data_IF_335950320395
#
_entry.id   IF_335950320395
#
_cell.length_a   1.000
_cell.length_b   1.000
_cell.length_c   1.000
_cell.angle_alpha   90.00
_cell.angle_beta   90.00
_cell.angle_gamma   90.00
#
_symmetry.space_group_name_H-M   'P 1'
#
loop_
_entity.id
_entity.type
_entity.pdbx_description
1 polymer ?
#
# COMPACT_ATOMS: atom_id res chain seq x y z
N UNK A 1 11.04 -48.27 -6.03
CA UNK A 1 11.33 -46.69 -6.68
C UNK A 1 9.93 -46.36 -7.47
N UNK A 2 9.82 -44.94 -6.47
CA UNK A 2 8.65 -44.37 -6.86
C UNK A 2 8.34 -43.86 -8.42
N UNK A 3 7.76 -44.55 -9.18
CA UNK A 3 7.17 -44.17 -10.57
C UNK A 3 7.14 -42.17 -10.72
N UNK A 4 8.01 -41.52 -10.49
CA UNK A 4 7.90 -39.97 -11.22
C UNK A 4 7.14 -40.27 -12.40
N UNK A 5 6.50 -39.44 -12.51
CA UNK A 5 5.37 -39.37 -14.34
C UNK A 5 6.05 -37.98 -14.94
N UNK A 6 6.96 -38.09 -15.62
CA UNK A 6 7.31 -37.13 -16.27
C UNK A 6 6.49 -36.97 -17.13
N UNK A 7 5.69 -35.67 -17.54
CA UNK A 7 5.36 -34.92 -18.62
C UNK A 7 6.61 -34.34 -19.33
N UNK A 8 5.66 -34.32 -20.76
CA UNK A 8 6.54 -33.90 -22.25
C UNK A 8 6.60 -32.15 -21.66
N UNK A 9 7.73 -32.23 -21.73
CA UNK A 9 8.29 -31.00 -21.86
C UNK A 9 7.89 -30.13 -23.69
N UNK A 10 7.66 -28.92 -23.49
CA UNK A 10 7.43 -27.89 -24.83
C UNK A 10 8.68 -28.49 -26.27
N UNK A 11 9.79 -28.76 -25.78
CA UNK A 11 10.41 -29.26 -26.93
C UNK A 11 10.62 -30.53 -27.62
N UNK A 12 9.88 -31.45 -26.42
CA UNK A 12 9.37 -32.79 -26.36
C UNK A 12 8.19 -32.65 -27.98
N UNK A 13 7.68 -32.02 -27.63
CA UNK A 13 6.35 -32.06 -28.52
C UNK A 13 6.24 -31.01 -29.35
N UNK A 14 7.34 -29.95 -30.02
CA UNK A 14 7.66 -29.13 -30.78
C UNK A 14 8.52 -31.11 -31.54
N UNK A 15 9.31 -32.12 -31.18
CA UNK A 15 9.85 -32.90 -31.79
C UNK A 15 8.68 -34.10 -32.38
N UNK A 16 7.83 -34.07 -31.81
CA UNK A 16 6.50 -35.43 -32.00
C UNK A 16 5.88 -34.14 -32.95
N UNK A 17 6.17 -33.36 -32.83
CA UNK A 17 5.06 -32.93 -34.49
C UNK A 17 6.40 -32.88 -35.39
N UNK A 18 7.33 -32.76 -35.73
CA UNK A 18 8.74 -32.68 -36.52
C UNK A 18 8.38 -34.00 -36.88
N UNK A 19 8.66 -35.33 -36.28
CA UNK A 19 8.39 -36.84 -36.55
C UNK A 19 7.27 -37.30 -37.04
N UNK A 20 6.10 -36.67 -36.45
CA UNK A 20 4.67 -36.88 -37.05
C UNK A 20 4.08 -36.67 -38.29
N UNK A 21 5.14 -35.44 -38.85
CA UNK A 21 4.76 -34.89 -40.21
C UNK A 21 6.24 -35.37 -41.11
N UNK A 22 6.87 -35.89 -40.95
CA UNK A 22 7.68 -37.24 -41.46
C UNK A 22 7.18 -37.79 -41.25
N UNK A 23 5.98 -38.64 -41.18
CA UNK A 23 5.44 -40.03 -41.74
C UNK A 23 5.76 -40.91 -40.50
N UNK A 24 6.19 -40.60 -39.27
CA UNK A 24 6.78 -41.37 -38.56
C UNK A 24 6.05 -42.28 -37.68
N UNK A 25 5.82 -43.44 -37.62
CA UNK A 25 4.78 -44.38 -36.58
C UNK A 25 5.11 -43.82 -34.92
N UNK A 26 3.97 -44.37 -34.06
CA UNK A 26 3.67 -43.78 -32.76
C UNK A 26 5.22 -44.09 -31.95
N UNK A 27 5.62 -45.82 -32.51
CA UNK A 27 6.73 -46.74 -31.69
C UNK A 27 7.84 -46.39 -32.49
N UNK A 28 8.50 -45.35 -33.38
CA UNK A 28 9.41 -44.58 -33.67
C UNK A 28 9.39 -43.08 -32.98
N UNK A 29 8.60 -42.71 -32.80
CA UNK A 29 8.73 -41.44 -32.23
C UNK A 29 9.05 -41.80 -30.57
N UNK A 30 8.23 -42.55 -30.00
CA UNK A 30 8.29 -43.05 -29.16
C UNK A 30 9.78 -43.64 -28.58
N UNK A 31 10.35 -44.50 -29.55
CA UNK A 31 11.74 -44.71 -29.36
C UNK A 31 12.81 -43.56 -29.04
N UNK A 32 12.95 -42.68 -30.21
CA UNK A 32 13.12 -41.28 -30.10
C UNK A 32 13.18 -40.58 -29.26
N UNK A 33 12.38 -40.29 -28.64
CA UNK A 33 11.87 -39.78 -27.37
C UNK A 33 12.43 -40.20 -26.05
N UNK A 34 12.84 -41.98 -25.81
CA UNK A 34 12.54 -42.60 -24.43
C UNK A 34 11.56 -42.35 -23.76
N UNK A 35 10.19 -42.68 -24.96
CA UNK A 35 8.83 -42.44 -23.87
C UNK A 35 8.25 -43.45 -24.03
N UNK A 36 7.37 -43.81 -23.68
CA UNK A 36 5.91 -44.77 -24.09
C UNK A 36 5.46 -44.87 -25.21
N UNK A 37 5.28 -45.88 -25.83
CA UNK A 37 4.09 -45.37 -27.08
C UNK A 37 2.55 -45.08 -27.16
N UNK A 38 2.55 -45.52 -25.67
CA UNK A 38 0.89 -45.20 -25.16
C UNK A 38 1.00 -43.55 -24.71
N UNK A 39 2.27 -43.11 -24.35
CA UNK A 39 2.37 -41.47 -23.89
C UNK A 39 1.82 -40.52 -25.31
N UNK A 40 2.91 -40.58 -26.15
CA UNK A 40 2.61 -40.38 -27.82
C UNK A 40 1.40 -40.70 -28.48
N UNK A 41 0.79 -41.56 -27.98
CA UNK A 41 -0.60 -41.72 -28.67
C UNK A 41 -1.52 -40.93 -28.07
N UNK A 42 -1.48 -40.72 -26.67
CA UNK A 42 -2.29 -40.62 -26.02
C UNK A 42 -2.37 -39.05 -25.94
N UNK A 43 -0.96 -37.95 -26.50
CA UNK A 43 -0.17 -36.62 -26.59
C UNK A 43 -1.44 -36.62 -27.90
N UNK A 44 -0.93 -37.01 -29.05
CA UNK A 44 -1.46 -37.05 -30.78
C UNK A 44 -2.99 -36.95 -30.65
N UNK A 45 -3.76 -38.45 -30.48
CA UNK A 45 -4.86 -38.60 -29.98
C UNK A 45 -5.51 -36.93 -29.24
N UNK A 46 -4.90 -36.47 -28.42
CA UNK A 46 -5.54 -35.50 -27.36
C UNK A 46 -5.28 -34.37 -27.13
N UNK A 47 -4.30 -33.65 -28.35
CA UNK A 47 -3.95 -32.69 -28.92
C UNK A 47 -4.13 -32.29 -30.07
N UNK A 48 -4.82 -33.08 -31.22
CA UNK A 48 -4.86 -33.15 -32.81
C UNK A 48 -6.46 -31.85 -33.16
N UNK A 49 -5.87 -31.05 -33.61
CA UNK A 49 -7.47 -30.14 -33.76
C UNK A 49 -8.07 -30.78 -35.23
N UNK A 50 -9.49 -30.61 -35.63
CA UNK A 50 -9.82 -31.15 -36.66
C UNK A 50 -9.41 -30.91 -37.89
N UNK A 51 -8.89 -29.39 -38.39
CA UNK A 51 -8.54 -28.50 -39.18
C UNK A 51 -6.90 -28.06 -39.15
N UNK A 52 -6.50 -28.35 -38.37
CA UNK A 52 -5.06 -27.53 -38.31
C UNK A 52 -4.42 -29.35 -37.54
N UNK A 53 -4.06 -30.07 -37.75
CA UNK A 53 -3.60 -31.48 -36.78
C UNK A 53 -2.85 -30.86 -35.89
N UNK A 54 -1.49 -31.90 -35.22
CA UNK A 54 -1.17 -31.60 -33.89
C UNK A 54 -0.31 -30.58 -33.98
N UNK A 55 -0.71 -29.26 -32.79
CA UNK A 55 0.57 -28.28 -32.87
C UNK A 55 0.67 -28.22 -31.35
N UNK A 56 2.17 -28.20 -31.31
CA UNK A 56 3.19 -28.27 -29.66
C UNK A 56 2.73 -26.92 -28.96
N UNK A 57 2.75 -25.81 -29.67
CA UNK A 57 2.30 -24.91 -28.80
C UNK A 57 0.73 -24.96 -28.28
N UNK A 58 0.04 -25.31 -28.85
CA UNK A 58 -1.72 -25.54 -28.73
C UNK A 58 -1.24 -26.57 -27.46
N UNK A 59 -0.97 -28.24 -27.65
CA UNK A 59 -1.00 -28.87 -27.08
C UNK A 59 -0.20 -28.54 -25.09
N UNK A 60 0.88 -27.60 -25.41
CA UNK A 60 1.19 -26.99 -24.19
C UNK A 60 -0.22 -26.16 -23.29
N UNK A 61 -0.54 -25.71 -24.15
CA UNK A 61 -1.49 -24.51 -23.64
C UNK A 61 -2.43 -25.31 -22.89
N UNK A 62 -2.99 -26.53 -23.82
CA UNK A 62 -4.12 -27.24 -23.01
C UNK A 62 -3.73 -28.11 -22.14
N UNK A 63 -2.25 -28.27 -22.03
CA UNK A 63 -1.84 -29.01 -20.78
C UNK A 63 -1.45 -28.12 -19.72
N UNK A 64 -0.97 -27.02 -19.83
CA UNK A 64 -1.24 -25.85 -18.70
C UNK A 64 -2.59 -25.66 -18.31
N UNK A 65 -3.77 -26.11 -19.28
CA UNK A 65 -4.82 -25.47 -18.69
C UNK A 65 -5.87 -27.19 -17.95
N UNK A 66 -5.88 -27.87 -18.22
CA UNK A 66 -5.82 -29.04 -17.38
C UNK A 66 -5.07 -29.61 -16.57
N UNK A 67 -3.95 -28.81 -16.21
CA UNK A 67 -3.09 -28.94 -14.65
C UNK A 67 -3.93 -27.86 -14.25
N UNK A 68 -4.29 -27.32 -14.61
CA UNK A 68 -5.34 -25.87 -13.82
C UNK A 68 -6.49 -26.27 -12.95
N UNK A 69 -6.24 -26.49 -11.98
CA UNK A 69 -7.20 -26.71 -10.65
C UNK A 69 -8.23 -26.16 -10.10
N UNK A 70 -8.08 -24.88 -10.77
CA UNK A 70 -8.48 -23.78 -10.49
C UNK A 70 -7.61 -23.20 -9.16
N UNK A 71 -8.42 -21.61 -9.01
CA UNK A 71 -7.71 -21.41 -8.21
C UNK A 71 -8.26 -21.41 -7.18
N UNK A 72 -7.40 -21.50 -5.88
CA UNK A 72 -7.94 -21.67 -4.87
C UNK A 72 -9.22 -20.62 -4.21
N UNK A 73 -8.59 -19.31 -5.09
CA UNK A 73 -10.09 -17.89 -4.60
C UNK A 73 -11.71 -18.50 -5.54
N UNK A 74 -11.15 -19.56 -6.10
CA UNK A 74 -12.80 -19.45 -6.92
C UNK A 74 -13.11 -20.86 -6.40
N UNK A 75 -12.73 -21.88 -5.53
CA UNK A 75 -13.25 -22.58 -4.89
C UNK A 75 -13.26 -22.33 -3.24
N UNK A 76 -13.08 -20.96 -2.39
CA UNK A 76 -13.69 -20.71 -1.42
C UNK A 76 -14.02 -19.42 -1.63
N UNK A 77 -15.62 -18.45 -1.56
CA UNK A 77 -15.59 -18.01 -2.11
C UNK A 77 -15.54 -16.93 -0.56
N UNK A 78 -15.51 -17.04 0.33
CA UNK A 78 -15.19 -16.43 1.56
C UNK A 78 -14.02 -15.79 1.50
N UNK A 79 -12.68 -16.27 1.17
CA UNK A 79 -11.90 -15.92 1.00
C UNK A 79 -11.55 -15.45 -0.34
N UNK A 80 -11.92 -15.43 -1.39
CA UNK A 80 -11.94 -14.70 -2.22
C UNK A 80 -12.33 -13.25 -2.28
N UNK A 81 -13.61 -13.43 -1.62
CA UNK A 81 -14.00 -11.54 -1.08
C UNK A 81 -13.32 -11.14 -0.13
N UNK A 82 -13.10 -11.60 0.77
CA UNK A 82 -11.73 -11.17 1.92
C UNK A 82 -10.66 -10.50 1.08
N UNK A 83 -9.98 -11.52 0.58
CA UNK A 83 -8.83 -11.21 -0.79
C UNK A 83 -9.30 -9.79 -1.61
N UNK A 84 -10.42 -10.16 -2.61
CA UNK A 84 -10.68 -8.73 -3.16
C UNK A 84 -10.84 -7.36 -2.99
N UNK A 85 -12.14 -7.61 -1.53
CA UNK A 85 -11.95 -6.49 -0.65
C UNK A 85 -11.04 -6.00 -0.48
N UNK A 86 -9.46 -6.53 0.11
CA UNK A 86 -8.46 -5.60 0.42
C UNK A 86 -7.50 -4.91 -0.42
N UNK A 87 -7.85 -5.98 -1.41
CA UNK A 87 -6.53 -5.41 -2.86
C UNK A 87 -7.82 -4.09 -3.43
N UNK A 88 -8.54 -4.39 -3.29
CA UNK A 88 -9.78 -2.70 -3.39
C UNK A 88 -9.39 -1.15 -3.00
N UNK A 89 -9.00 -1.50 -1.94
CA UNK A 89 -8.77 -0.59 -0.72
C UNK A 89 -6.94 -0.34 -1.07
N UNK A 90 -6.51 -1.20 -2.20
CA UNK A 90 -4.77 -0.72 -3.09
C UNK A 90 -3.80 -1.24 -2.13
N UNK A 91 -4.06 -2.55 -1.40
CA UNK A 91 -3.32 -2.80 -0.49
C UNK A 91 -2.46 -3.74 -1.62
N UNK A 92 -1.24 -4.20 -1.63
CA UNK A 92 -0.62 -5.23 -2.60
C UNK A 92 -0.95 -7.32 -2.19
N UNK A 93 -0.46 -7.52 -3.04
CA UNK A 93 -0.80 -9.23 -2.66
C UNK A 93 0.10 -9.74 -1.45
N UNK A 94 0.87 -9.11 -1.36
CA UNK A 94 1.87 -9.83 0.36
C UNK A 94 1.24 -8.84 1.31
N UNK A 95 0.39 -7.44 1.23
CA UNK A 95 0.12 -6.99 2.12
C UNK A 95 -1.39 -7.95 2.37
N UNK A 96 -1.70 -8.43 1.32
CA UNK A 96 -3.11 -8.94 1.80
C UNK A 96 -3.05 -10.29 2.57
N UNK A 97 -1.99 -11.14 1.93
CA UNK A 97 -1.79 -12.35 2.51
C UNK A 97 -1.24 -12.31 4.54
N UNK A 98 -0.19 -11.67 4.23
CA UNK A 98 0.54 -10.83 5.87
C UNK A 98 -0.47 -10.72 6.85
N UNK A 99 -1.94 -9.87 6.28
CA UNK A 99 -2.34 -9.47 7.16
C UNK A 99 -3.34 -10.26 7.51
N UNK A 100 -4.01 -11.58 6.72
CA UNK A 100 -4.69 -12.36 7.26
C UNK A 100 -4.12 -13.47 7.52
N UNK A 101 -2.31 -13.78 7.55
CA UNK A 101 -1.80 -14.55 8.37
C UNK A 101 -2.09 -14.02 9.60
N UNK A 102 -1.81 -12.63 10.39
CA UNK A 102 -1.88 -12.24 11.29
C UNK A 102 -3.65 -12.26 12.05
N UNK A 103 -4.06 -11.95 11.46
CA UNK A 103 -5.71 -12.21 11.84
C UNK A 103 -6.38 -13.41 12.25
N UNK A 104 -5.72 -14.54 11.84
CA UNK A 104 -5.92 -15.63 12.01
C UNK A 104 -4.82 -16.59 12.67
N UNK A 105 -4.02 -15.70 12.99
CA UNK A 105 -2.65 -16.66 13.90
C UNK A 105 -1.82 -17.66 13.15
N UNK A 106 -2.15 -17.93 11.63
CA UNK A 106 -1.90 -19.09 10.63
C UNK A 106 -1.57 -18.36 9.05
N UNK A 107 -0.76 -18.97 8.62
CA UNK A 107 -0.81 -18.68 7.17
C UNK A 107 -2.11 -19.53 6.34
N UNK A 108 -3.01 -17.94 5.93
CA UNK A 108 -4.41 -18.94 5.15
C UNK A 108 -4.19 -18.76 3.95
N UNK A 109 -3.17 -17.62 3.40
CA UNK A 109 -2.91 -17.79 1.89
C UNK A 109 -1.63 -17.29 1.58
N UNK A 110 -0.97 -17.94 0.44
CA UNK A 110 0.20 -16.96 -0.06
C UNK A 110 -0.09 -16.16 -0.98
N UNK A 111 0.97 -15.44 -0.96
CA UNK A 111 0.61 -13.65 -1.83
C UNK A 111 0.76 -14.39 -3.30
N UNK A 112 1.72 -15.23 -3.53
CA UNK A 112 1.97 -16.44 -5.23
C UNK A 112 0.61 -16.53 -5.54
N UNK A 113 -0.10 -17.53 -4.69
CA UNK A 113 -1.72 -17.84 -4.79
C UNK A 113 -2.41 -16.77 -5.39
N UNK A 114 -2.49 -15.29 -4.48
CA UNK A 114 -2.91 -14.33 -4.88
C UNK A 114 -3.09 -13.66 -6.72
N UNK A 115 -1.39 -13.40 -6.60
CA UNK A 115 -0.74 -12.78 -8.30
C UNK A 115 -1.25 -14.11 -9.14
N UNK A 116 -1.59 -15.32 -8.81
CA UNK A 116 -1.41 -16.24 -10.34
C UNK A 116 -3.24 -16.42 -10.32
N UNK A 117 -3.79 -15.83 -9.52
CA UNK A 117 -5.28 -15.45 -9.47
C UNK A 117 -5.78 -14.32 -10.16
N UNK A 118 -5.12 -13.20 -9.96
CA UNK A 118 -4.86 -11.87 -11.10
C UNK A 118 -4.45 -12.21 -12.04
N UNK A 119 -3.55 -13.17 -12.50
CA UNK A 119 -3.20 -13.74 -14.16
C UNK A 119 -4.10 -14.36 -14.38
N UNK A 120 -4.35 -14.97 -13.37
CA UNK A 120 -5.36 -16.44 -14.50
C UNK A 120 -6.92 -15.34 -14.61
N UNK A 121 -7.32 -14.67 -14.22
CA UNK A 121 -8.53 -13.54 -14.64
C UNK A 121 -8.02 -12.65 -15.85
N UNK A 122 -7.04 -12.05 -15.63
CA UNK A 122 -6.50 -11.34 -17.33
C UNK A 122 -6.65 -12.26 -17.81
N UNK A 123 -6.19 -13.35 -18.17
CA UNK A 123 -6.14 -14.32 -19.23
C UNK A 123 -7.56 -14.77 -19.61
N UNK A 124 -8.28 -15.22 -18.86
CA UNK A 124 -9.79 -15.81 -19.00
C UNK A 124 -10.38 -14.73 -19.53
N UNK A 125 -10.87 -13.83 -19.14
CA UNK A 125 -12.07 -12.49 -19.42
C UNK A 125 -10.93 -11.89 -20.28
N UNK A 126 -10.14 -11.40 -20.65
CA UNK A 126 -8.85 -10.46 -21.24
C UNK A 126 -9.16 -9.25 -20.52
N UNK A 127 -9.77 -9.07 -19.51
CA UNK A 127 -9.98 -7.71 -18.65
C UNK A 127 -8.46 -7.29 -17.81
N UNK A 128 -8.26 -6.23 -19.10
CA UNK A 128 -6.63 -5.77 -17.71
C UNK A 128 -7.10 -4.97 -16.42
N UNK A 129 -7.86 -4.77 -16.47
CA UNK A 129 -8.41 -3.72 -15.35
C UNK A 129 -7.92 -4.25 -13.83
N UNK A 130 -7.84 -6.04 -13.63
CA UNK A 130 -6.96 -6.20 -12.80
C UNK A 130 -5.87 -6.07 -12.43
N UNK A 131 -4.81 -5.88 -13.50
CA UNK A 131 -3.62 -4.92 -12.80
C UNK A 131 -3.84 -4.01 -12.17
N UNK A 132 -5.02 -2.92 -11.74
CA UNK A 132 -4.82 -2.14 -11.25
C UNK A 132 -4.78 -2.54 -9.89
N UNK A 133 -5.41 -3.66 -9.80
CA UNK A 133 -4.57 -4.15 -7.76
C UNK A 133 -3.01 -4.49 -7.88
N UNK A 134 -2.42 -4.04 -8.87
CA UNK A 134 -0.90 -4.28 -8.40
C UNK A 134 -0.34 -2.85 -8.11
N UNK A 135 1.17 -3.19 -7.08
CA UNK A 135 1.94 -2.31 -6.79
C UNK A 135 2.45 -1.44 -7.51
N UNK A 136 2.62 -1.71 -9.13
CA UNK A 136 3.76 -1.29 -10.31
C UNK A 136 3.02 -0.96 -11.49
N UNK A 137 2.98 -0.39 -11.98
CA UNK A 137 2.37 -0.05 -13.34
C UNK A 137 3.04 0.38 -14.63
N UNK A 138 4.56 0.54 -14.27
CA UNK A 138 5.35 0.80 -14.92
C UNK A 138 6.78 -0.47 -15.45
N UNK A 139 6.79 -0.58 -16.80
CA UNK A 139 7.46 -1.94 -17.16
C UNK A 139 9.21 -1.61 -17.12
N UNK A 140 9.46 -0.27 -17.09
CA UNK A 140 10.57 -0.02 -16.99
C UNK A 140 10.92 1.21 -15.72
N UNK A 141 12.43 1.11 -15.26
CA UNK A 141 13.13 2.13 -14.33
C UNK A 141 13.15 3.23 -15.57
N UNK A 142 12.46 4.66 -14.91
CA UNK A 142 12.62 5.64 -16.18
C UNK A 142 14.28 6.10 -15.65
N UNK A 143 14.63 7.20 -16.83
CA UNK A 143 15.91 7.92 -16.35
C UNK A 143 16.20 8.55 -15.51
N UNK A 144 17.57 8.16 -14.39
CA UNK A 144 18.06 9.67 -13.74
C UNK A 144 18.10 10.95 -13.96
N UNK A 145 17.21 11.68 -13.63
CA UNK A 145 18.22 13.02 -14.04
C UNK A 145 19.31 13.51 -13.72
N UNK A 146 20.02 14.15 -14.31
CA UNK A 146 21.22 15.51 -13.58
C UNK A 146 20.80 15.78 -12.37
N UNK A 147 21.04 15.84 -11.77
CA UNK A 147 21.56 16.89 -10.14
C UNK A 147 21.96 18.44 -10.84
N UNK A 148 21.30 18.96 -9.88
CA UNK A 148 21.54 20.36 -10.06
C UNK A 148 22.44 20.56 -8.23
N UNK A 149 23.39 21.79 -8.33
CA UNK A 149 24.08 21.92 -6.97
C UNK A 149 23.15 21.92 -5.47
N UNK A 150 24.15 21.50 -5.02
CA UNK A 150 23.59 21.52 -3.31
C UNK A 150 22.22 23.10 -3.23
N UNK A 151 21.49 23.54 -2.25
CA UNK A 151 22.07 24.86 -1.49
C UNK A 151 21.93 24.80 -0.10
N UNK A 152 22.99 23.70 0.59
CA UNK A 152 22.79 23.52 1.65
C UNK A 152 23.81 24.89 2.25
N UNK A 153 24.47 25.76 1.46
CA UNK A 153 24.61 26.90 2.19
C UNK A 153 23.62 27.75 2.75
N UNK A 154 23.09 27.51 2.10
CA UNK A 154 21.45 29.18 2.62
C UNK A 154 21.06 28.46 3.33
N UNK A 155 20.81 27.47 4.03
CA UNK A 155 20.47 26.80 5.28
C UNK A 155 21.42 27.31 6.89
N UNK A 156 20.49 28.25 7.38
CA UNK A 156 21.56 28.85 8.42
C UNK A 156 20.91 27.94 10.00
N UNK A 157 21.71 27.39 10.91
CA UNK A 157 21.95 26.90 11.79
C UNK A 157 21.70 24.81 11.76
N UNK A 158 22.20 24.89 10.59
CA UNK A 158 22.29 23.25 9.74
C UNK A 158 22.94 22.60 10.79
N UNK A 159 22.09 21.56 11.58
CA UNK A 159 23.11 20.38 12.12
C UNK A 159 22.94 19.43 11.30
N UNK A 160 24.39 18.66 10.84
CA UNK A 160 24.61 17.20 10.28
C UNK A 160 23.32 16.07 11.08
N UNK A 161 23.22 15.17 9.90
CA UNK A 161 22.73 14.09 10.49
C UNK A 161 23.53 13.50 11.30
N UNK A 162 24.82 12.98 11.18
CA UNK A 162 25.73 12.73 11.63
C UNK A 162 25.68 12.83 13.36
N UNK A 163 24.90 13.88 13.81
CA UNK A 163 25.10 14.66 15.08
C UNK A 163 23.85 14.23 15.81
N UNK A 164 22.96 13.36 15.33
CA UNK A 164 21.82 13.01 15.36
C UNK A 164 21.66 11.65 16.96
N UNK A 165 20.98 11.20 17.97
CA UNK A 165 20.99 10.88 18.76
C UNK A 165 20.74 9.33 17.91
N UNK A 166 21.49 8.69 18.44
CA UNK A 166 21.63 6.81 18.13
C UNK A 166 20.13 6.02 18.29
N UNK A 167 19.32 6.43 19.43
CA UNK A 167 17.85 6.28 19.55
C UNK A 167 17.15 6.38 18.12
N UNK A 168 17.63 8.01 17.60
CA UNK A 168 16.49 8.08 16.30
C UNK A 168 17.29 7.17 14.96
N UNK A 169 18.11 6.16 14.87
CA UNK A 169 18.70 5.91 13.79
C UNK A 169 18.12 4.23 13.39
N UNK A 170 17.97 3.72 14.96
CA UNK A 170 17.18 2.25 14.76
C UNK A 170 15.91 2.34 14.57
N UNK A 171 15.15 3.04 14.52
CA UNK A 171 13.91 3.45 14.37
C UNK A 171 12.83 2.63 15.86
N UNK A 172 13.67 2.15 16.70
CA UNK A 172 13.14 1.80 18.19
C UNK A 172 12.35 2.69 19.04
N UNK A 173 12.74 4.00 19.03
CA UNK A 173 11.79 4.73 19.89
C UNK A 173 10.84 5.50 19.13
N UNK A 174 9.61 5.94 19.09
CA UNK A 174 8.65 6.64 19.10
C UNK A 174 9.43 8.45 18.88
N UNK A 175 8.80 9.38 18.35
CA UNK A 175 9.16 10.80 18.28
C UNK A 175 9.93 11.36 17.26
N UNK A 176 10.80 10.40 16.76
CA UNK A 176 11.86 11.08 15.90
C UNK A 176 11.04 10.95 14.27
N UNK A 177 10.85 11.98 13.94
CA UNK A 177 10.19 12.28 12.47
C UNK A 177 11.12 12.29 11.20
N UNK A 178 10.68 12.35 10.07
CA UNK A 178 11.04 13.00 8.61
C UNK A 178 9.94 13.57 8.09
N UNK A 179 10.26 14.99 7.52
CA UNK A 179 10.04 15.78 7.08
C UNK A 179 10.39 16.37 5.61
N UNK A 180 9.03 16.17 4.57
CA UNK A 180 9.38 16.43 2.67
C UNK A 180 8.12 17.28 2.51
N UNK A 181 8.58 17.56 1.54
CA UNK A 181 7.83 18.29 0.80
C UNK A 181 7.17 17.20 -0.72
N UNK A 182 6.12 16.37 -0.66
CA UNK A 182 5.81 16.28 -1.72
C UNK A 182 5.20 16.91 -2.84
N UNK A 183 5.98 17.30 -3.92
CA UNK A 183 5.45 18.15 -5.17
C UNK A 183 5.15 18.08 -6.15
N UNK A 184 3.93 18.93 -6.59
CA UNK A 184 2.91 18.45 -7.87
C UNK A 184 3.61 18.97 -9.16
N UNK A 185 3.15 18.22 -10.31
CA UNK A 185 3.39 18.78 -11.63
C UNK A 185 3.46 20.12 -11.90
N UNK A 186 1.98 21.15 -11.41
CA UNK A 186 1.98 22.44 -11.38
C UNK A 186 2.77 23.22 -10.91
N UNK A 187 3.33 23.83 -11.03
CA UNK A 187 3.66 24.88 -10.08
C UNK A 187 3.30 25.41 -8.81
N UNK A 188 4.45 25.48 -7.78
CA UNK A 188 3.92 25.94 -6.26
C UNK A 188 3.19 25.36 -5.38
N UNK A 189 2.58 23.75 -5.99
CA UNK A 189 1.93 22.92 -5.57
C UNK A 189 2.43 21.99 -4.72
N UNK A 190 2.53 21.72 -3.85
CA UNK A 190 2.77 20.78 -2.43
C UNK A 190 2.09 20.65 -1.59
N UNK A 191 2.81 19.19 -1.07
CA UNK A 191 2.11 18.85 0.27
C UNK A 191 3.02 18.54 1.28
N UNK A 192 3.15 19.64 2.13
CA UNK A 192 4.08 19.18 3.27
C UNK A 192 3.71 17.76 4.15
N UNK A 193 4.62 16.48 4.03
CA UNK A 193 4.31 15.34 4.56
C UNK A 193 5.41 15.14 5.52
N UNK A 194 5.13 15.05 7.05
CA UNK A 194 5.61 14.15 8.39
C UNK A 194 5.32 12.79 8.20
N UNK A 195 6.74 12.42 8.78
CA UNK A 195 6.61 10.80 8.78
C UNK A 195 7.04 10.51 10.00
N UNK A 196 6.40 9.73 10.63
CA UNK A 196 7.25 9.20 12.34
C UNK A 196 7.57 7.90 11.89
N UNK A 197 8.76 7.90 12.48
CA UNK A 197 10.20 6.43 11.92
C UNK A 197 9.82 5.03 12.91
N UNK A 198 9.03 5.13 13.53
CA UNK A 198 9.43 3.80 14.33
C UNK A 198 7.80 3.10 14.07
N UNK A 199 6.89 3.96 14.37
CA UNK A 199 5.08 3.53 13.37
C UNK A 199 4.81 3.66 12.07
N UNK A 200 5.59 3.93 11.34
CA UNK A 200 5.39 4.54 9.93
C UNK A 200 3.89 5.49 9.46
N UNK A 201 3.33 5.86 10.34
CA UNK A 201 2.52 7.28 10.39
C UNK A 201 3.11 8.32 9.70
N UNK A 202 1.70 8.66 8.10
CA UNK A 202 2.21 9.57 7.37
C UNK A 202 0.71 10.51 7.65
N UNK A 203 1.45 12.15 8.29
CA UNK A 203 0.93 12.76 8.07
C UNK A 203 0.86 14.28 7.20
N UNK A 204 -0.48 14.75 6.70
CA UNK A 204 -0.08 15.29 5.16
C UNK A 204 -1.03 16.98 5.37
N UNK A 205 -0.25 18.29 4.87
CA UNK A 205 -0.81 19.41 5.07
C UNK A 205 -0.66 20.28 3.47
N UNK A 206 -1.70 20.05 3.34
CA UNK A 206 -1.78 21.30 1.74
C UNK A 206 -0.82 22.39 2.20
N UNK A 207 0.02 22.69 1.25
CA UNK A 207 0.61 24.30 1.85
C UNK A 207 0.19 25.21 0.73
N UNK A 208 -0.05 26.21 0.79
CA UNK A 208 -0.65 27.72 -0.30
C UNK A 208 0.65 27.94 -0.62
N UNK A 209 1.79 27.81 -0.31
CA UNK A 209 3.18 28.43 -0.81
C UNK A 209 3.93 27.63 0.15
N UNK A 210 5.36 26.98 -0.77
CA UNK A 210 6.87 26.35 -0.21
C UNK A 210 7.74 27.45 0.82
N UNK A 211 7.25 29.03 0.66
CA UNK A 211 8.39 29.68 1.20
C UNK A 211 8.31 28.80 2.94
N UNK A 212 9.48 28.88 3.59
CA UNK A 212 10.54 28.33 4.27
C UNK A 212 9.18 28.83 6.19
N UNK A 213 9.23 30.57 6.14
CA UNK A 213 8.32 30.93 7.17
C UNK A 213 7.01 30.23 7.10
N UNK A 214 6.33 30.01 5.95
CA UNK A 214 5.11 29.55 6.35
C UNK A 214 5.33 28.31 6.50
N UNK A 215 5.60 27.24 6.03
CA UNK A 215 6.30 26.01 6.19
C UNK A 215 6.45 25.51 8.20
N UNK A 216 7.09 26.09 8.33
CA UNK A 216 7.89 26.34 9.53
C UNK A 216 6.22 26.54 10.41
N UNK A 217 5.57 27.29 10.77
CA UNK A 217 4.69 27.97 11.10
C UNK A 217 3.63 26.57 11.37
N UNK A 218 3.02 25.80 10.12
CA UNK A 218 2.64 24.68 9.92
C UNK A 218 3.35 23.37 10.53
N UNK A 219 4.52 23.64 10.94
CA UNK A 219 5.37 22.34 11.28
C UNK A 219 5.12 22.47 12.29
N UNK A 220 5.12 23.63 13.13
CA UNK A 220 5.22 23.87 14.83
C UNK A 220 4.00 23.95 15.10
N UNK A 221 2.97 24.16 14.72
CA UNK A 221 0.93 24.26 15.24
C UNK A 221 1.06 22.09 15.24
N UNK A 222 1.77 21.85 14.33
CA UNK A 222 1.20 20.24 14.07
C UNK A 222 1.90 19.65 15.16
N UNK A 223 3.24 20.21 15.49
CA UNK A 223 3.91 19.28 16.49
C UNK A 223 3.40 19.73 17.96
N UNK A 224 2.82 21.18 17.95
CA UNK A 224 2.00 21.71 19.37
C UNK A 224 1.01 20.97 19.62
N UNK A 225 0.61 20.30 18.85
CA UNK A 225 -0.66 19.35 18.46
C UNK A 225 -0.43 17.48 19.48
N UNK A 226 0.75 17.62 19.01
CA UNK A 226 0.92 16.33 19.39
C UNK A 226 1.49 15.96 21.31
N UNK A 227 1.68 14.89 21.33
CA UNK A 227 2.37 14.65 22.97
C UNK A 227 3.55 15.16 23.18
N UNK A 228 4.41 15.81 23.78
CA UNK A 228 5.89 16.36 24.18
C UNK A 228 6.63 15.19 23.35
N UNK A 229 6.18 14.08 24.83
CA UNK A 229 7.35 12.35 24.55
C UNK A 229 6.99 12.09 22.72
N UNK A 230 6.39 12.62 21.97
CA UNK A 230 6.03 12.15 20.63
C UNK A 230 6.86 13.43 19.95
N UNK A 231 7.78 14.13 20.54
CA UNK A 231 8.53 15.46 19.57
C UNK A 231 9.35 15.60 20.02
N UNK A 232 10.51 14.88 19.48
CA UNK A 232 11.96 14.72 19.61
C UNK A 232 12.99 15.04 18.73
N UNK A 233 12.58 14.89 17.65
CA UNK A 233 13.47 15.37 16.47
C UNK A 233 13.43 15.28 15.12
N UNK A 234 13.25 15.96 14.45
CA UNK A 234 12.77 16.29 13.01
C UNK A 234 14.01 16.37 12.00
N UNK A 235 14.05 15.23 11.04
CA UNK A 235 15.14 15.64 10.18
C UNK A 235 14.21 16.17 8.75
N UNK A 236 15.42 17.09 7.65
CA UNK A 236 15.08 17.53 6.80
C UNK A 236 16.18 16.69 5.74
N UNK A 237 15.52 17.24 4.55
CA UNK A 237 16.50 17.29 3.52
C UNK A 237 17.20 18.81 3.24
N UNK A 238 18.55 19.07 2.25
CA UNK A 238 18.92 20.43 1.96
C UNK A 238 17.99 21.46 1.27
N UNK A 239 16.55 21.52 1.34
CA UNK A 239 15.55 22.06 0.87
C UNK A 239 15.55 23.65 1.47
N UNK A 240 15.62 24.48 0.47
CA UNK A 240 15.24 26.28 1.26
C UNK A 240 14.11 26.42 1.99
N UNK A 241 13.02 25.29 1.57
CA UNK A 241 11.59 25.23 1.95
C UNK A 241 12.03 25.14 4.28
N UNK A 242 12.92 24.66 4.34
CA UNK A 242 13.01 23.62 5.61
C UNK A 242 14.38 25.04 6.07
N UNK A 243 14.27 26.37 5.72
CA UNK A 243 15.44 26.91 5.94
C UNK A 243 15.20 27.45 7.69
N UNK A 244 14.00 27.48 8.15
CA UNK A 244 13.08 28.23 9.04
C UNK A 244 13.01 27.30 9.91
N UNK A 245 14.01 25.94 9.99
CA UNK A 245 13.70 24.77 10.92
C UNK A 245 14.06 25.30 12.44
N UNK A 246 14.63 26.66 12.90
CA UNK A 246 15.04 26.36 14.55
C UNK A 246 13.94 26.89 15.14
N UNK A 247 13.20 27.19 14.01
CA UNK A 247 11.48 27.83 14.59
C UNK A 247 10.60 26.21 15.57
N UNK A 248 11.67 25.10 15.38
CA UNK A 248 10.90 23.95 16.13
C UNK A 248 11.68 23.60 17.35
N UNK A 249 12.44 24.61 17.71
CA UNK A 249 13.71 24.55 19.28
C UNK A 249 12.69 25.22 19.94
N UNK A 250 11.72 25.91 19.84
CA UNK A 250 11.21 26.48 20.84
C UNK A 250 9.87 25.16 21.51
N UNK A 251 9.77 24.16 20.94
CA UNK A 251 9.30 22.95 21.29
C UNK A 251 10.02 21.43 21.91
N UNK A 252 11.25 22.03 22.08
CA UNK A 252 12.25 21.30 22.19
C UNK A 252 12.31 20.30 21.82
N UNK A 253 12.15 20.30 19.87
CA UNK A 253 12.68 19.55 19.15
C UNK A 253 13.74 19.75 18.43
N UNK A 254 14.57 18.77 18.31
CA UNK A 254 15.48 19.09 17.59
C UNK A 254 15.73 18.45 16.12
N UNK A 255 16.46 19.54 15.24
CA UNK A 255 16.29 19.44 14.08
C UNK A 255 17.88 19.04 13.17
N UNK A 256 17.64 18.16 12.04
CA UNK A 256 18.71 17.83 11.76
C UNK A 256 18.59 17.22 10.09
N UNK A 257 19.94 17.75 8.99
CA UNK A 257 19.67 17.61 7.68
C UNK A 257 20.42 17.07 7.29
N UNK A 258 20.16 15.91 6.17
CA UNK A 258 20.62 14.73 5.19
C UNK A 258 21.79 15.38 4.84
N UNK A 259 23.17 14.68 4.79
CA UNK A 259 24.37 14.89 3.97
C UNK A 259 23.82 15.22 2.63
N UNK A 260 24.82 16.16 2.04
CA UNK A 260 24.73 16.47 0.31
C UNK A 260 24.68 15.39 -0.21
N UNK A 261 24.43 14.81 -1.19
CA UNK A 261 24.39 13.57 -1.85
C UNK A 261 23.65 11.85 -1.41
N UNK A 262 23.40 12.40 -0.18
CA UNK A 262 22.66 11.11 0.63
C UNK A 262 21.79 10.82 0.85
N UNK A 263 20.75 10.78 -0.64
CA UNK A 263 19.05 10.57 -0.25
C UNK A 263 18.83 9.11 0.50
N UNK A 264 19.57 8.74 0.87
CA UNK A 264 19.24 7.25 1.43
C UNK A 264 18.88 7.27 3.09
N UNK A 265 19.36 8.53 3.48
CA UNK A 265 19.65 8.82 5.14
C UNK A 265 17.69 9.26 5.57
N UNK A 266 16.67 9.60 4.43
CA UNK A 266 15.87 10.35 4.56
C UNK A 266 14.71 8.53 3.72
N UNK A 267 14.98 7.67 3.37
CA UNK A 267 14.61 6.31 2.76
C UNK A 267 13.18 5.97 3.60
N UNK A 268 12.76 6.31 4.33
CA UNK A 268 11.30 5.93 4.99
C UNK A 268 10.18 7.21 4.16
N UNK A 269 10.49 8.47 4.55
CA UNK A 269 9.55 9.47 4.18
C UNK A 269 9.69 9.33 2.55
N UNK A 270 10.58 9.08 1.51
CA UNK A 270 10.50 8.36 0.39
C UNK A 270 9.60 7.48 -0.13
N UNK A 271 10.19 6.81 0.56
CA UNK A 271 9.42 5.38 0.41
C UNK A 271 7.48 5.34 0.39
N UNK A 272 7.49 6.69 1.61
CA UNK A 272 5.71 7.01 2.09
C UNK A 272 5.30 7.73 0.56
N UNK A 273 5.92 8.79 0.85
CA UNK A 273 5.47 9.61 -0.77
C UNK A 273 5.37 8.76 -1.91
N UNK A 274 6.40 7.76 -2.20
CA UNK A 274 6.00 7.40 -2.95
C UNK A 274 4.97 5.72 -3.15
N UNK A 275 4.31 5.77 -1.71
CA UNK A 275 3.49 4.70 -1.70
C UNK A 275 2.02 5.93 -1.68
N UNK A 276 2.07 7.09 -1.69
CA UNK A 276 0.88 8.23 -1.50
C UNK A 276 0.51 8.50 -2.94
N UNK A 277 1.51 8.21 -3.73
CA UNK A 277 1.56 8.57 -5.32
C UNK A 277 0.76 7.54 -6.08
N UNK A 278 -0.06 6.94 -5.32
CA UNK A 278 -0.97 5.83 -5.73
C UNK A 278 -2.27 5.93 -5.56
N UNK A 279 -2.40 7.08 -4.24
CA UNK A 279 -3.86 7.56 -3.71
C UNK A 279 -3.91 9.39 -4.43
N UNK A 280 -2.93 9.99 -4.81
CA UNK A 280 -2.41 11.12 -5.20
C UNK A 280 -0.98 11.34 -5.93
N UNK A 281 -1.62 11.00 -7.48
CA UNK A 281 -0.67 10.90 -8.70
C UNK A 281 0.01 11.95 -8.53
N UNK A 282 1.23 12.70 -9.56
CA UNK A 282 2.09 14.08 -9.95
C UNK A 282 1.60 14.87 -10.25
N UNK A 283 0.63 14.00 -11.46
CA UNK A 283 -0.37 15.21 -12.02
C UNK A 283 -1.68 15.56 -11.73
N UNK A 284 -1.97 15.08 -10.25
CA UNK A 284 -2.85 15.52 -9.44
C UNK A 284 -3.11 17.50 -9.08
N UNK A 285 -4.17 18.23 -9.60
CA UNK A 285 -4.22 19.52 -9.14
C UNK A 285 -4.90 19.21 -7.74
N UNK A 286 -3.86 20.07 -6.80
CA UNK A 286 -4.26 20.22 -5.91
C UNK A 286 -4.99 21.38 -5.44
N UNK A 287 -5.33 21.40 -6.34
CA UNK A 287 -6.59 22.86 -6.12
C UNK A 287 -8.09 22.14 -6.47
N UNK A 288 -8.42 21.35 -7.32
CA UNK A 288 -9.43 20.98 -7.91
C UNK A 288 -9.63 19.36 -6.96
N UNK A 289 -8.63 18.95 -5.64
CA UNK A 289 -8.67 18.20 -4.97
C UNK A 289 -9.65 18.60 -3.93
N UNK A 290 -11.09 17.62 -3.76
CA UNK A 290 -11.75 17.64 -2.03
C UNK A 290 -11.19 17.66 -1.25
N UNK A 291 -11.52 18.14 0.12
CA UNK A 291 -10.94 17.93 1.18
C UNK A 291 -10.81 16.74 1.87
N UNK A 292 -12.08 16.42 1.61
CA UNK A 292 -12.53 14.72 1.83
C UNK A 292 -11.59 13.56 1.52
N UNK A 293 -11.53 14.13 0.41
CA UNK A 293 -10.69 12.94 -0.83
C UNK A 293 -9.06 12.92 -0.11
N UNK A 294 -9.06 13.92 -0.37
CA UNK A 294 -7.37 14.10 0.44
C UNK A 294 -7.00 13.14 1.43
N UNK A 295 -7.80 13.99 2.81
CA UNK A 295 -7.65 13.05 4.17
C UNK A 295 -8.36 11.18 3.66
N UNK A 296 -8.94 11.24 3.06
CA UNK A 296 -9.06 9.49 2.74
C UNK A 296 -8.17 8.84 2.13
N UNK A 297 -7.02 9.56 1.33
CA UNK A 297 -5.99 9.44 1.10
C UNK A 297 -4.81 9.07 2.13
N UNK A 298 -4.70 10.11 3.06
CA UNK A 298 -4.02 9.48 4.01
C UNK A 298 -4.36 8.36 5.04
N UNK A 299 -5.45 8.53 5.52
CA UNK A 299 -6.20 7.12 6.07
C UNK A 299 -6.52 5.84 5.63
N UNK A 300 -6.09 5.88 3.78
CA UNK A 300 -6.01 4.46 3.25
C UNK A 300 -4.44 4.09 3.15
N UNK A 301 -3.56 5.14 3.56
CA UNK A 301 -2.13 4.98 3.59
C UNK A 301 -1.71 4.37 4.75
N UNK A 302 -2.31 5.11 6.10
CA UNK A 302 -2.32 4.44 7.36
C UNK A 302 -2.78 3.38 7.60
N UNK A 303 -4.35 2.96 7.14
CA UNK A 303 -4.76 1.86 7.36
C UNK A 303 -4.52 0.60 6.31
N UNK A 304 -3.31 0.56 5.69
CA UNK A 304 -2.65 -0.09 4.89
C UNK A 304 -1.34 -1.26 5.88
N UNK A 305 -1.62 -2.26 5.79
CA UNK A 305 -0.42 -2.86 6.75
C UNK A 305 1.19 -2.83 5.73
N UNK A 306 1.90 -2.94 7.13
CA UNK A 306 3.38 -3.10 6.42
C UNK A 306 4.06 -4.16 6.98
N UNK A 307 4.82 -4.89 6.33
CA UNK A 307 5.45 -6.03 6.28
C UNK A 307 6.70 -5.48 7.84
N UNK A 308 6.94 -4.27 7.56
CA UNK A 308 7.62 -4.08 8.49
C UNK A 308 7.95 -3.63 10.47
N UNK A 309 5.98 -4.13 10.07
CA UNK A 309 5.30 -3.96 11.15
C UNK A 309 4.86 -4.53 11.91
N UNK A 310 5.16 -6.06 11.02
CA UNK A 310 3.96 -7.49 11.30
C UNK A 310 2.79 -7.32 10.71
N UNK A 311 2.49 -6.59 9.38
CA UNK A 311 1.19 -6.76 9.22
C UNK A 311 0.23 -5.95 9.52
N UNK A 312 0.67 -5.32 11.01
CA UNK A 312 -0.29 -4.49 11.82
C UNK A 312 -0.21 -3.24 10.49
N UNK A 313 -0.90 -1.79 10.97
CA UNK A 313 -1.02 -1.02 10.08
C UNK A 313 -0.77 0.53 11.00
N UNK A 314 -0.46 1.90 9.95
CA UNK A 314 0.60 2.83 10.92
C UNK A 314 0.31 3.14 11.94
N UNK A 315 -1.34 3.24 11.64
CA UNK A 315 -2.43 4.06 12.47
C UNK A 315 -2.65 2.48 14.10
N UNK A 316 -2.44 1.31 13.58
CA UNK A 316 -2.40 0.35 14.72
C UNK A 316 -1.48 0.65 15.65
N UNK A 317 -0.03 0.86 15.43
CA UNK A 317 1.16 0.97 15.24
C UNK A 317 1.58 2.73 16.33
N UNK A 318 0.89 3.51 15.56
CA UNK A 318 0.82 4.21 16.18
C UNK A 318 0.03 4.35 17.63
N UNK A 319 -1.34 3.91 17.47
CA UNK A 319 -2.06 3.84 18.86
C UNK A 319 -1.73 3.22 19.68
N UNK A 320 -0.82 2.16 19.41
CA UNK A 320 -0.26 1.24 20.61
C UNK A 320 0.97 2.66 21.39
N UNK A 321 1.45 3.92 20.70
CA UNK A 321 2.31 4.10 21.02
C UNK A 321 1.78 5.40 21.99
N UNK A 322 0.68 5.54 21.64
CA UNK A 322 0.17 6.61 22.15
C UNK A 322 -0.62 5.65 23.78
N UNK A 323 -1.27 5.10 23.26
CA UNK A 323 -1.87 4.38 24.88
C UNK A 323 -1.03 3.96 25.84
N UNK A 324 0.36 3.40 25.44
CA UNK A 324 1.61 3.23 26.29
C UNK A 324 1.76 4.63 27.86
N UNK A 325 1.37 5.37 26.84
CA UNK A 325 1.73 6.99 27.78
C UNK A 325 0.64 7.16 28.34
N UNK A 326 -0.99 7.01 28.04
CA UNK A 326 -2.09 6.97 28.95
C UNK A 326 -2.26 6.22 30.02
N UNK A 327 -1.82 4.81 30.39
CA UNK A 327 -1.43 4.15 31.47
C UNK A 327 -0.63 4.20 32.46
N UNK A 328 0.78 5.31 32.17
CA UNK A 328 1.52 6.20 32.47
C UNK A 328 1.37 7.01 33.64
N UNK A 329 0.08 7.50 33.15
CA UNK A 329 -0.49 8.47 34.00
C UNK A 329 -1.54 8.05 35.12
N UNK A 330 -0.76 8.21 36.36
CA UNK A 330 -1.83 7.31 37.43
C UNK A 330 -2.96 7.96 38.27
N UNK A 331 -4.21 7.60 38.11
CA UNK A 331 -5.69 8.11 37.94
C UNK A 331 -5.43 9.04 39.23
N UNK A 332 -5.51 10.36 39.61
CA UNK A 332 -5.67 10.43 40.66
C UNK A 332 -6.86 10.16 41.60
N UNK A 333 -6.26 9.29 42.76
CA UNK A 333 -6.72 9.18 44.33
C UNK A 333 -7.82 9.14 44.58
N UNK A 334 -9.48 8.60 44.73
CA UNK A 334 -10.48 8.72 44.74
C UNK A 334 -10.68 9.65 45.99
N UNK A 335 -10.19 11.00 46.36
CA UNK A 335 -10.45 11.15 47.68
C UNK A 335 -10.27 12.99 47.75
N UNK A 336 -11.52 13.92 47.49
CA UNK A 336 -12.07 14.60 48.31
C UNK A 336 -13.14 15.36 47.25
N UNK A 337 -14.28 15.43 47.82
CA UNK A 337 -15.63 16.13 47.22
C UNK A 337 -15.61 17.41 47.76
N UNK A 338 -16.31 17.99 46.29
CA UNK A 338 -16.25 19.95 46.59
C UNK A 338 -17.43 19.74 45.77
N UNK A 339 -19.00 19.85 46.65
CA UNK A 339 -19.96 20.72 46.09
C UNK A 339 -19.47 22.01 45.67
N UNK A 340 -20.19 22.40 44.89
CA UNK A 340 -21.12 23.94 44.59
C UNK A 340 -21.33 24.30 43.41
N UNK A 341 -22.77 24.75 43.15
CA UNK A 341 -23.43 25.55 42.26
C UNK A 341 -23.00 25.06 40.82
N UNK A 342 -24.56 24.71 40.20
CA UNK A 342 -25.43 25.21 38.93
C UNK A 342 -25.16 26.90 39.07
N UNK A 343 -25.55 27.52 37.77
CA UNK A 343 -25.88 28.67 37.50
C UNK A 343 -25.86 28.81 36.03
N UNK A 344 -26.67 29.38 35.84
CA UNK A 344 -27.35 29.01 33.86
C UNK A 344 -26.78 30.37 33.74
N UNK A 345 -27.20 29.89 31.61
CA UNK A 345 -27.45 30.90 30.71
C UNK A 345 -26.49 32.17 30.46
N UNK A 346 -26.17 31.27 29.35
CA UNK A 346 -26.01 32.33 28.09
C UNK A 346 -25.02 34.13 27.77
N UNK A 347 -24.10 34.13 27.74
CA UNK A 347 -23.84 35.41 26.19
C UNK A 347 -22.39 35.13 25.62
N UNK A 348 -22.21 34.89 24.51
CA UNK A 348 -20.83 35.30 23.47
C UNK A 348 -19.08 35.08 23.74
N UNK A 349 -18.99 33.93 23.17
CA UNK A 349 -17.56 34.54 22.74
C UNK A 349 -16.72 33.54 21.97
N UNK A 350 -16.59 33.89 20.96
CA UNK A 350 -15.61 33.27 19.95
C UNK A 350 -13.95 32.72 20.16
N UNK A 351 -13.64 31.80 20.95
CA UNK A 351 -12.54 30.98 20.99
C UNK A 351 -12.06 29.76 20.49
N UNK A 352 -11.51 29.53 19.68
CA UNK A 352 -11.00 28.20 19.06
C UNK A 352 -10.16 27.43 19.78
N UNK A 353 -10.57 26.36 20.78
CA UNK A 353 -9.66 26.02 21.88
C UNK A 353 -9.18 24.88 21.76
N UNK A 354 -7.71 24.57 21.50
CA UNK A 354 -6.73 23.74 20.65
C UNK A 354 -6.90 22.69 21.03
N UNK A 355 -8.33 21.72 22.16
CA UNK A 355 -8.51 20.85 22.37
C UNK A 355 -9.40 20.02 21.13
N UNK A 356 -10.01 20.68 20.70
CA UNK A 356 -10.64 20.42 19.71
C UNK A 356 -9.78 19.27 18.49
N UNK A 357 -8.69 19.50 17.85
CA UNK A 357 -7.69 19.15 17.20
C UNK A 357 -6.83 17.91 17.31
N UNK A 358 -6.49 17.60 19.03
CA UNK A 358 -5.87 16.12 19.37
C UNK A 358 -7.00 15.26 19.39
N UNK A 359 -8.06 15.89 20.26
CA UNK A 359 -9.54 14.98 19.85
C UNK A 359 -9.88 14.45 18.45
N UNK A 360 -10.04 15.63 17.47
CA UNK A 360 -10.40 14.96 16.26
C UNK A 360 -9.28 14.44 15.30
N UNK A 361 -8.00 14.83 15.91
CA UNK A 361 -6.55 13.82 14.84
C UNK A 361 -6.80 12.11 16.13
N UNK A 362 -7.00 12.18 17.03
CA UNK A 362 -7.15 10.85 17.79
C UNK A 362 -8.63 9.92 17.88
N UNK A 363 -9.71 10.89 17.67
CA UNK A 363 -10.92 10.29 17.10
C UNK A 363 -10.48 10.14 15.57
N UNK A 364 -9.90 10.40 14.68
CA UNK A 364 -9.99 10.29 13.21
C UNK A 364 -8.87 8.90 12.87
N UNK A 365 -8.03 8.64 14.19
CA UNK A 365 -7.13 7.09 14.31
C UNK A 365 -8.10 5.99 14.91
N UNK A 366 -8.84 6.51 15.98
CA UNK A 366 -9.48 5.41 16.71
C UNK A 366 -10.44 4.93 15.71
N UNK A 367 -11.34 5.70 15.22
CA UNK A 367 -12.33 5.62 14.66
C UNK A 367 -12.19 4.67 13.18
N UNK A 368 -10.97 4.70 12.71
CA UNK A 368 -10.47 3.91 12.20
C UNK A 368 -10.11 2.53 12.20
N UNK A 369 -9.45 2.57 14.01
CA UNK A 369 -9.81 1.13 14.72
C UNK A 369 -10.74 0.68 15.10
N UNK A 370 -12.00 1.56 15.57
CA UNK A 370 -13.30 1.09 15.98
C UNK A 370 -14.14 0.62 14.60
N UNK A 371 -13.94 0.94 13.61
CA UNK A 371 -14.80 0.37 12.30
C UNK A 371 -14.54 -1.32 12.02
N UNK A 372 -14.23 -2.14 13.12
CA UNK A 372 -14.24 -3.46 13.52
C UNK A 372 -15.38 -4.04 13.70
N UNK A 373 -16.06 -3.53 14.30
CA UNK A 373 -17.17 -3.98 14.96
C UNK A 373 -18.72 -2.82 14.60
N UNK A 374 -19.40 -3.44 13.50
CA UNK A 374 -20.44 -3.19 13.06
C UNK A 374 -20.74 -2.48 11.40
N UNK A 375 -20.76 -3.61 10.45
CA UNK A 375 -21.88 -3.42 9.32
C UNK A 375 -22.11 -5.16 8.71
N UNK A 376 -22.73 -5.54 9.90
CA UNK A 376 -23.62 -6.14 9.62
C UNK A 376 -25.11 -5.86 8.95
N UNK A 377 -25.99 -6.29 8.36
CA UNK A 377 -27.51 -5.77 7.82
C UNK A 377 -26.66 -4.65 6.60
N UNK A 378 -26.84 -4.78 5.60
CA UNK A 378 -27.66 -4.44 4.05
C UNK A 378 -27.23 -5.36 2.92
N UNK A 379 -28.06 -6.87 3.03
CA UNK A 379 -28.02 -7.92 1.73
C UNK A 379 -28.94 -8.27 1.80
N UNK A 380 -30.09 -7.58 1.29
CA UNK A 380 -31.18 -8.13 -0.15
C UNK A 380 -32.05 -7.50 -0.86
N UNK A 381 -31.55 -7.77 -1.94
CA UNK A 381 -32.70 -7.98 -3.25
C UNK A 381 -32.07 -8.00 -4.65
N UNK A 382 -31.56 -9.48 -5.20
CA UNK A 382 -32.47 -9.72 -5.45
C UNK A 382 -32.41 -9.92 -7.27
N UNK A 383 -31.31 -10.86 -7.82
CA UNK A 383 -31.83 -11.05 -9.26
C UNK A 383 -32.41 -12.54 -9.31
N UNK A 384 -33.39 -12.69 -9.93
CA UNK A 384 -33.03 -13.24 -11.43
C UNK A 384 -33.85 -12.80 -12.87
N UNK A 385 -33.02 -13.17 -13.85
CA UNK A 385 -33.65 -13.34 -15.20
C UNK A 385 -35.23 -13.45 -15.75
N UNK A 386 -35.11 -12.54 -16.30
CA UNK A 386 -35.88 -13.24 -17.40
C UNK A 386 -35.89 -12.23 -18.74
N UNK A 387 -36.06 -13.59 -19.96
CA UNK A 387 -35.64 -13.09 -21.77
C UNK A 387 -36.94 -12.38 -21.96
N UNK A 388 -36.98 -12.30 -23.30
CA UNK A 388 -37.88 -11.66 -23.84
C UNK A 388 -37.59 -10.20 -24.66
N UNK A 389 -38.03 -10.84 -26.55
CA UNK A 389 -37.81 -10.02 -27.80
C UNK A 389 -38.94 -8.40 -27.58
N UNK A 390 -38.27 -7.41 -28.28
CA UNK A 390 -39.15 -6.65 -29.11
C UNK A 390 -38.36 -5.69 -29.37
N UNK A 391 -38.17 -5.64 -30.70
CA UNK A 391 -38.51 -4.76 -31.97
C UNK A 391 -38.61 -2.57 -31.41
N UNK A 392 -37.77 -2.20 -31.70
CA UNK A 392 -38.28 -0.71 -32.64
C UNK A 392 -36.88 0.18 -33.02
N UNK A 393 -37.11 0.56 -34.28
CA UNK A 393 -36.02 2.03 -34.69
C UNK A 393 -36.43 3.60 -34.33
N UNK A 394 -35.28 4.02 -33.87
CA UNK A 394 -35.59 5.15 -34.97
C UNK A 394 -33.90 6.31 -34.30
N UNK A 395 -34.04 6.91 -35.40
CA UNK A 395 -33.07 8.00 -36.07
C UNK A 395 -31.65 7.60 -35.40
#
# INVERSE_FOLDING_TARGET
MGRSYEQLSLDERCEIARLSANGSSVRQIAAALDRSPSTISRELTRNRGVQVGYKPSYAQQQMRARRWTGVRLEREPGLRRAVLERLGRGWSPEQVAGRLAREHGRKVISHETIYRFIYAQIRRTSDFSWRRYLPRGKSKRGYRGKKGGSPASFIEGRVSLDQRPIEAADRSTPGHWEADLMMFSKYGQAVLTVHERTSRLLLGIRLASKVARGVARHLVRLFASLPQDLCQTVTFDNGTEFACHTALHRLAIETFFCDPHAPWQKGGIENAIGRMRRFIPRKTDLATLPTRRFHQSFNAYNNTPRKSLDFQTPAEAFSQVLHFECESTSRPSPGRRWSVRRKSRDEHEAAFSSTSVIARLVRAIQYAAASRLKHQSLWNTGSPASAGDDTERAV
#
